data_IF_391053608689
#
_entry.id   IF_391053608689
#
_cell.length_a   1.000
_cell.length_b   1.000
_cell.length_c   1.000
_cell.angle_alpha   90.00
_cell.angle_beta   90.00
_cell.angle_gamma   90.00
#
_symmetry.space_group_name_H-M   'P 1'
#
loop_
_entity.id
_entity.type
_entity.pdbx_description
1 polymer ?
#
# COMPACT_ATOMS: atom_id res chain seq x y z
N UNK A 1 -36.19 -58.36 -52.89
CA UNK A 1 -37.08 -59.22 -51.62
C UNK A 1 -36.93 -57.70 -50.59
N UNK A 2 -38.42 -58.11 -49.91
CA UNK A 2 -38.49 -57.39 -48.71
C UNK A 2 -37.77 -57.76 -47.70
N UNK A 3 -37.97 -56.67 -46.70
CA UNK A 3 -38.10 -55.57 -45.73
C UNK A 3 -37.20 -54.95 -45.01
N UNK A 4 -36.73 -53.99 -44.22
CA UNK A 4 -37.61 -53.13 -43.05
C UNK A 4 -37.15 -51.71 -43.20
N UNK A 5 -37.61 -50.62 -42.77
CA UNK A 5 -37.45 -49.75 -41.66
C UNK A 5 -36.05 -49.59 -41.45
N UNK A 6 -35.69 -47.87 -40.82
CA UNK A 6 -35.71 -46.74 -41.32
C UNK A 6 -34.56 -46.02 -40.08
N UNK A 7 -34.68 -44.96 -40.25
CA UNK A 7 -33.73 -43.34 -39.54
C UNK A 7 -33.19 -43.75 -38.22
N UNK A 8 -31.51 -42.99 -39.07
CA UNK A 8 -30.65 -42.65 -37.68
C UNK A 8 -30.22 -41.47 -38.78
N UNK A 9 -30.64 -40.34 -38.54
CA UNK A 9 -30.04 -38.75 -39.26
C UNK A 9 -29.43 -38.54 -38.42
N UNK A 10 -28.16 -37.59 -39.12
CA UNK A 10 -27.62 -36.36 -38.20
C UNK A 10 -26.31 -36.97 -37.27
N UNK A 11 -25.11 -36.77 -38.00
CA UNK A 11 -24.36 -35.84 -37.84
C UNK A 11 -22.96 -35.82 -38.64
N UNK A 12 -22.08 -35.42 -39.76
CA UNK A 12 -21.17 -35.41 -40.41
C UNK A 12 -20.67 -34.35 -41.04
N UNK A 13 -20.70 -33.09 -41.02
CA UNK A 13 -20.46 -31.76 -41.44
C UNK A 13 -20.31 -30.92 -40.14
N UNK A 14 -19.38 -30.54 -39.73
CA UNK A 14 -18.17 -29.33 -39.93
C UNK A 14 -17.47 -29.45 -39.16
N UNK A 15 -16.25 -29.80 -39.60
CA UNK A 15 -14.85 -29.50 -38.64
C UNK A 15 -14.25 -28.05 -39.12
N UNK A 16 -15.11 -27.09 -39.78
CA UNK A 16 -14.06 -26.13 -40.30
C UNK A 16 -14.54 -24.93 -39.97
N UNK A 17 -13.53 -24.20 -38.84
CA UNK A 17 -14.14 -22.68 -38.69
C UNK A 17 -14.88 -22.79 -36.80
N UNK A 18 -14.03 -22.20 -36.42
CA UNK A 18 -14.16 -21.70 -35.26
C UNK A 18 -13.25 -21.64 -34.26
N UNK A 19 -12.03 -21.20 -35.08
CA UNK A 19 -10.79 -20.29 -34.06
C UNK A 19 -11.19 -18.88 -34.00
N UNK A 20 -11.99 -18.86 -32.82
CA UNK A 20 -12.64 -17.08 -32.51
C UNK A 20 -11.56 -16.51 -32.65
N UNK A 21 -12.17 -15.18 -33.22
CA UNK A 21 -10.38 -14.22 -32.81
C UNK A 21 -10.39 -13.05 -31.35
N UNK A 22 -11.82 -13.97 -30.57
CA UNK A 22 -11.99 -13.53 -29.36
C UNK A 22 -11.02 -13.94 -28.18
N UNK A 23 -10.11 -16.00 -28.72
CA UNK A 23 -9.36 -16.14 -28.02
C UNK A 23 -8.13 -15.19 -28.04
N UNK A 24 -7.78 -14.89 -29.52
CA UNK A 24 -6.63 -14.38 -29.66
C UNK A 24 -6.53 -12.89 -29.21
N UNK A 25 -7.66 -12.03 -28.79
CA UNK A 25 -7.70 -10.51 -28.49
C UNK A 25 -7.38 -10.61 -26.62
N UNK A 26 -7.89 -11.71 -26.04
CA UNK A 26 -7.16 -12.07 -24.69
C UNK A 26 -6.36 -12.12 -24.36
N UNK A 27 -5.20 -13.05 -24.90
CA UNK A 27 -3.98 -13.26 -25.03
C UNK A 27 -2.81 -11.96 -25.51
N UNK A 28 -3.34 -11.04 -25.90
CA UNK A 28 -2.70 -10.10 -26.72
C UNK A 28 -2.89 -8.38 -25.83
N UNK A 29 -4.05 -8.72 -25.18
CA UNK A 29 -4.49 -7.26 -23.61
C UNK A 29 -3.35 -8.26 -22.77
N UNK A 30 -3.65 -9.20 -22.12
CA UNK A 30 -2.49 -9.86 -21.14
C UNK A 30 -1.23 -9.34 -21.54
N UNK A 31 -0.84 -9.64 -22.57
CA UNK A 31 1.01 -9.35 -23.29
C UNK A 31 1.20 -7.91 -22.87
N UNK A 32 0.03 -6.51 -23.01
CA UNK A 32 0.86 -5.27 -23.35
C UNK A 32 0.26 -4.55 -21.70
N UNK A 33 -0.02 -5.62 -20.58
CA UNK A 33 0.10 -5.42 -19.16
C UNK A 33 1.65 -5.62 -18.34
N UNK A 34 2.77 -6.33 -19.10
CA UNK A 34 3.65 -6.41 -18.56
C UNK A 34 5.28 -5.60 -18.99
N UNK A 35 4.50 -4.59 -19.64
CA UNK A 35 5.41 -3.75 -20.17
C UNK A 35 6.04 -2.33 -19.11
N UNK A 36 4.99 -2.14 -18.27
CA UNK A 36 5.16 -0.95 -17.42
C UNK A 36 4.84 -1.52 -15.61
N UNK A 37 5.89 -1.75 -15.51
CA UNK A 37 6.40 -2.21 -14.29
C UNK A 37 7.60 -1.49 -13.87
N UNK A 38 7.51 0.13 -13.87
CA UNK A 38 9.11 0.66 -13.93
C UNK A 38 9.98 0.22 -12.57
N UNK A 39 11.38 0.34 -12.46
CA UNK A 39 12.05 1.35 -11.49
C UNK A 39 11.02 1.98 -10.00
N UNK A 40 10.56 2.83 -11.13
CA UNK A 40 10.04 4.10 -10.03
C UNK A 40 8.68 3.61 -9.36
N UNK A 41 7.80 2.28 -9.97
CA UNK A 41 7.05 1.69 -9.08
C UNK A 41 7.30 0.98 -8.14
N UNK A 42 8.29 0.39 -8.13
CA UNK A 42 8.93 -0.03 -7.16
C UNK A 42 9.28 0.59 -5.80
N UNK A 43 9.95 2.17 -6.23
CA UNK A 43 10.18 2.84 -5.57
C UNK A 43 8.78 3.59 -4.66
N UNK A 44 7.67 3.53 -5.26
CA UNK A 44 6.82 4.25 -4.81
C UNK A 44 5.82 3.26 -3.53
N UNK A 45 5.76 2.02 -4.22
CA UNK A 45 5.53 0.83 -3.33
C UNK A 45 6.20 0.71 -1.97
N UNK A 46 7.08 1.02 -1.78
CA UNK A 46 8.34 0.90 -0.81
C UNK A 46 7.90 1.93 0.40
N UNK A 47 7.00 3.03 -0.31
CA UNK A 47 7.34 4.41 0.70
C UNK A 47 6.08 4.58 1.16
N UNK A 48 4.64 3.85 0.36
CA UNK A 48 3.37 3.77 1.08
C UNK A 48 3.70 2.44 1.98
N UNK A 49 4.03 1.45 1.93
CA UNK A 49 4.51 0.48 2.93
C UNK A 49 5.11 1.08 4.21
N UNK A 50 6.88 2.10 3.62
CA UNK A 50 7.42 2.49 4.99
C UNK A 50 6.30 3.67 5.90
N UNK A 51 5.07 4.72 5.20
CA UNK A 51 4.47 5.31 5.93
C UNK A 51 3.34 4.78 6.70
N UNK A 52 2.74 3.61 6.59
CA UNK A 52 1.94 2.52 6.95
C UNK A 52 2.85 1.63 8.45
N UNK A 53 4.15 1.52 8.14
CA UNK A 53 5.15 0.87 9.45
C UNK A 53 5.35 1.68 10.31
N UNK A 54 5.84 3.07 9.59
CA UNK A 54 6.18 3.89 10.61
C UNK A 54 5.10 4.33 11.68
N UNK A 55 3.61 4.50 11.01
CA UNK A 55 2.62 4.70 11.63
C UNK A 55 2.71 3.85 13.05
N UNK A 56 2.53 2.49 12.45
CA UNK A 56 2.63 0.99 13.15
C UNK A 56 3.90 1.15 14.25
N UNK A 57 4.60 1.72 14.44
CA UNK A 57 6.10 1.74 14.79
C UNK A 57 5.88 2.47 15.78
N UNK A 58 5.50 3.77 15.29
CA UNK A 58 5.43 5.20 16.30
C UNK A 58 3.92 4.64 17.22
N UNK A 59 3.03 4.15 16.83
CA UNK A 59 1.95 3.60 17.70
C UNK A 59 2.59 2.42 18.81
N UNK A 60 3.53 1.59 18.58
CA UNK A 60 3.90 0.84 19.45
C UNK A 60 4.50 1.48 20.06
N UNK A 61 6.01 2.21 20.15
CA UNK A 61 6.35 3.41 20.64
C UNK A 61 5.61 4.00 22.17
N UNK A 62 4.41 4.30 21.53
CA UNK A 62 3.16 5.25 22.24
C UNK A 62 3.03 4.53 23.33
N UNK A 63 2.39 3.21 23.11
CA UNK A 63 2.22 2.37 23.77
C UNK A 63 3.60 1.65 24.94
N UNK A 64 4.44 1.59 24.46
CA UNK A 64 5.80 1.51 24.90
C UNK A 64 6.03 2.38 26.01
N UNK A 65 5.73 3.56 25.64
CA UNK A 65 5.78 4.65 26.42
C UNK A 65 4.85 4.90 27.52
N UNK A 66 3.68 4.64 27.54
CA UNK A 66 2.29 4.63 28.04
C UNK A 66 2.44 3.97 28.87
N UNK A 67 3.07 2.64 28.72
CA UNK A 67 3.49 1.45 29.51
C UNK A 67 4.41 1.63 30.40
N UNK A 68 5.57 2.37 30.08
CA UNK A 68 6.44 2.40 31.02
C UNK A 68 6.41 3.72 31.67
N UNK A 69 5.56 4.94 31.46
CA UNK A 69 4.85 6.06 32.56
C UNK A 69 4.22 5.29 33.36
N UNK A 70 3.11 4.42 32.87
CA UNK A 70 1.98 3.54 33.80
C UNK A 70 3.46 2.47 34.69
N UNK A 71 4.39 2.24 34.43
CA UNK A 71 5.29 0.93 35.23
C UNK A 71 6.18 1.75 36.06
N UNK A 72 6.43 3.54 35.84
CA UNK A 72 6.98 4.39 36.66
C UNK A 72 6.19 5.12 37.42
N UNK A 73 4.69 5.04 37.61
CA UNK A 73 4.08 5.50 38.25
C UNK A 73 3.57 4.74 39.43
N UNK A 74 4.01 3.48 39.11
CA UNK A 74 3.43 2.37 40.13
C UNK A 74 4.61 2.04 41.06
N UNK A 75 6.04 2.01 40.88
CA UNK A 75 7.32 1.97 41.22
C UNK A 75 7.94 3.26 41.45
N UNK A 76 6.94 4.09 42.34
CA UNK A 76 7.79 5.35 43.34
C UNK A 76 8.13 4.51 45.07
N UNK A 77 9.30 3.83 44.76
CA UNK A 77 9.73 4.18 46.47
C UNK A 77 11.06 5.20 46.70
N UNK A 78 11.01 6.22 47.40
CA UNK A 78 12.01 6.73 47.77
C UNK A 78 13.44 6.34 48.25
N UNK A 79 13.50 5.45 48.61
CA UNK A 79 14.51 4.84 48.81
C UNK A 79 15.51 4.03 47.82
N UNK A 80 15.47 4.29 46.49
CA UNK A 80 16.23 3.65 45.64
C UNK A 80 17.49 4.65 44.69
N UNK A 81 17.16 5.86 44.85
CA UNK A 81 17.70 7.00 44.19
C UNK A 81 19.14 7.55 44.84
N UNK A 82 19.27 6.73 46.44
CA UNK A 82 20.80 7.10 46.88
C UNK A 82 21.70 6.03 46.90
N UNK A 83 21.26 4.99 45.93
CA UNK A 83 22.37 4.17 45.72
C UNK A 83 23.20 4.15 44.65
N UNK A 84 22.04 5.04 43.51
CA UNK A 84 23.00 4.91 41.82
C UNK A 84 23.90 6.33 41.62
N UNK A 85 23.28 7.31 42.78
CA UNK A 85 24.38 8.46 43.06
C UNK A 85 25.74 8.11 43.58
N UNK A 86 25.74 7.03 44.17
CA UNK A 86 27.15 6.65 44.67
C UNK A 86 28.12 5.67 43.91
N UNK A 87 27.12 5.27 42.70
CA UNK A 87 27.57 4.54 41.65
C UNK A 87 28.37 5.25 40.38
N UNK A 88 27.77 6.34 40.02
CA UNK A 88 28.12 7.35 38.86
C UNK A 88 29.30 8.43 40.06
N UNK A 89 29.58 8.26 40.69
CA UNK A 89 30.81 9.37 41.15
C UNK A 89 32.29 8.52 41.52
N UNK A 90 31.94 7.21 41.45
CA UNK A 90 33.44 6.41 41.24
C UNK A 90 33.61 5.76 39.97
N UNK A 91 33.07 5.88 38.84
CA UNK A 91 33.30 5.51 37.06
C UNK A 91 34.44 7.06 36.67
N UNK A 92 33.97 8.03 37.22
CA UNK A 92 34.66 9.40 36.89
C UNK A 92 36.54 9.56 36.99
N UNK A 93 36.74 8.99 38.26
CA UNK A 93 37.81 8.92 38.68
C UNK A 93 39.01 8.03 38.00
N UNK A 94 38.43 6.87 37.47
CA UNK A 94 39.33 6.08 36.64
C UNK A 94 39.16 5.97 35.09
N UNK A 95 40.26 7.14 34.82
CA UNK A 95 40.01 7.21 32.75
C UNK A 95 40.20 5.90 32.46
N UNK A 96 39.14 5.90 31.64
CA UNK A 96 38.71 4.95 30.80
C UNK A 96 39.74 4.25 29.69
N UNK A 97 40.37 3.52 29.32
CA UNK A 97 41.06 3.05 28.28
C UNK A 97 40.19 2.55 27.57
N UNK A 98 40.74 3.64 26.28
CA UNK A 98 40.32 3.73 24.40
C UNK A 98 38.69 3.00 24.25
N UNK A 99 37.75 4.01 24.09
CA UNK A 99 36.29 3.92 23.47
C UNK A 99 36.87 3.38 21.93
N UNK A 100 36.73 1.84 21.84
CA UNK A 100 36.63 1.40 20.57
C UNK A 100 35.73 2.18 19.43
N UNK A 101 36.08 2.23 18.05
CA UNK A 101 35.59 3.17 17.47
C UNK A 101 33.63 2.52 17.64
N UNK A 102 32.69 3.45 17.60
CA UNK A 102 31.79 2.67 17.44
C UNK A 102 31.40 1.81 15.79
N UNK A 103 31.21 0.81 15.58
CA UNK A 103 30.67 -0.03 14.64
C UNK A 103 29.29 0.45 14.29
N UNK A 104 29.01 1.53 13.20
CA UNK A 104 27.69 1.37 12.60
C UNK A 104 27.49 0.79 12.22
N UNK A 105 25.75 -0.42 12.50
CA UNK A 105 25.18 -1.13 11.63
C UNK A 105 25.10 -0.28 10.31
N UNK A 106 25.44 -0.96 9.28
CA UNK A 106 25.66 -0.63 8.02
C UNK A 106 24.27 -0.86 7.08
N UNK A 107 23.23 -1.48 7.60
CA UNK A 107 22.13 -1.75 7.74
C UNK A 107 21.18 -0.33 8.08
N UNK A 108 21.44 0.11 9.24
CA UNK A 108 20.92 1.27 9.88
C UNK A 108 20.40 2.32 9.35
N UNK A 109 18.97 2.87 8.87
CA UNK A 109 18.70 3.71 8.37
C UNK A 109 18.27 3.20 6.62
N UNK A 110 18.89 1.87 6.46
CA UNK A 110 18.37 1.27 4.88
C UNK A 110 17.64 1.20 4.97
N UNK A 111 16.69 1.58 3.63
CA UNK A 111 14.88 0.93 3.09
C UNK A 111 15.31 0.39 2.04
N UNK A 112 14.92 -0.99 2.53
CA UNK A 112 14.81 -1.66 0.78
C UNK A 112 13.39 -1.91 0.31
N UNK A 113 13.41 -2.56 -0.93
CA UNK A 113 12.43 -3.25 -1.89
C UNK A 113 11.24 -3.79 -1.57
N UNK A 114 9.86 -3.52 -1.43
CA UNK A 114 8.94 -4.40 -0.72
C UNK A 114 9.50 -6.19 -1.76
N UNK A 115 9.27 -6.97 -0.02
CA UNK A 115 9.87 -8.32 -0.78
C UNK A 115 11.51 -8.34 -0.68
N UNK A 116 12.20 -7.35 0.05
CA UNK A 116 13.73 -7.67 0.21
C UNK A 116 13.89 -6.62 1.59
N UNK A 117 14.81 -7.41 2.43
CA UNK A 117 15.34 -7.12 3.60
C UNK A 117 16.77 -6.33 3.39
N UNK A 118 17.89 -5.80 4.20
CA UNK A 118 19.39 -5.20 4.42
C UNK A 118 19.59 -6.36 5.20
N UNK A 119 20.66 -7.50 4.68
CA UNK A 119 21.92 -7.62 4.66
C UNK A 119 23.39 -6.90 4.45
N UNK A 120 23.98 -7.58 5.59
CA UNK A 120 25.30 -6.87 5.48
C UNK A 120 26.53 -7.91 5.07
N UNK A 121 26.65 -7.46 3.83
CA UNK A 121 28.17 -8.33 3.15
C UNK A 121 29.56 -8.35 3.67
N UNK A 122 29.81 -9.33 4.61
CA UNK A 122 30.90 -9.58 5.14
C UNK A 122 31.71 -9.31 4.71
N UNK A 123 32.17 -9.34 3.39
CA UNK A 123 33.71 -9.27 2.62
C UNK A 123 33.78 -7.94 2.36
N UNK A 124 32.71 -7.07 2.31
CA UNK A 124 32.72 -5.83 1.97
C UNK A 124 32.28 -4.72 3.00
N UNK A 125 31.60 -5.22 3.72
CA UNK A 125 31.43 -4.04 5.17
C UNK A 125 30.01 -3.38 4.78
N UNK A 126 29.63 -3.83 3.78
CA UNK A 126 28.67 -2.76 2.84
C UNK A 126 26.85 -3.26 3.33
N UNK A 127 25.75 -2.70 3.11
CA UNK A 127 24.55 -3.62 3.59
C UNK A 127 23.93 -3.28 2.00
N UNK A 128 23.36 -4.68 1.98
CA UNK A 128 22.63 -4.78 0.07
C UNK A 128 21.17 -5.19 -0.08
N UNK A 129 20.48 -4.54 -0.19
CA UNK A 129 19.12 -5.18 -0.27
C UNK A 129 18.90 -6.73 -0.85
N UNK A 130 19.00 -7.91 0.05
CA UNK A 130 18.48 -9.08 -0.55
C UNK A 130 17.11 -9.54 -0.60
N UNK A 131 16.59 -10.79 -0.95
CA UNK A 131 15.18 -11.12 -1.08
C UNK A 131 14.74 -11.59 0.11
N UNK A 132 14.04 -11.37 0.79
CA UNK A 132 13.50 -12.19 2.11
C UNK A 132 13.61 -13.28 2.14
N UNK A 133 14.63 -13.95 2.79
CA UNK A 133 14.60 -15.51 2.80
C UNK A 133 13.79 -16.34 3.43
N UNK A 134 12.91 -15.58 4.46
CA UNK A 134 11.38 -16.33 4.86
C UNK A 134 10.88 -15.58 5.24
N UNK A 135 9.26 -16.08 5.26
CA UNK A 135 8.50 -14.92 5.87
C UNK A 135 7.70 -15.63 7.11
N UNK A 136 7.43 -14.49 8.03
CA UNK A 136 6.76 -15.13 9.29
C UNK A 136 5.08 -15.87 8.88
N UNK A 137 5.12 -16.61 9.45
CA UNK A 137 3.92 -17.62 9.41
C UNK A 137 2.46 -16.65 10.15
N UNK A 138 1.35 -16.54 8.93
CA UNK A 138 0.13 -15.31 9.24
C UNK A 138 -0.61 -16.37 9.38
N UNK A 139 -1.22 -16.19 10.98
CA UNK A 139 -2.13 -16.70 11.40
C UNK A 139 -3.81 -16.08 11.04
N UNK A 140 -3.34 -14.79 11.16
CA UNK A 140 -4.91 -13.75 10.86
C UNK A 140 -5.18 -14.59 9.47
N UNK A 141 -6.85 -15.04 9.05
CA UNK A 141 -7.07 -15.17 7.89
C UNK A 141 -7.38 -13.33 6.98
N UNK A 142 -7.64 -12.79 7.72
CA UNK A 142 -7.28 -10.97 7.20
C UNK A 142 -6.24 -10.89 6.45
N UNK A 143 -5.13 -11.40 7.09
CA UNK A 143 -4.10 -10.80 6.53
C UNK A 143 -3.43 -11.31 5.08
N UNK A 144 -4.16 -12.53 4.71
CA UNK A 144 -3.63 -13.45 3.69
C UNK A 144 -3.83 -12.71 2.36
N UNK A 145 -4.01 -12.61 1.28
CA UNK A 145 -3.83 -12.13 -0.08
C UNK A 145 -4.29 -13.21 -0.74
N UNK A 146 -5.27 -12.16 -2.41
CA UNK A 146 -5.79 -13.37 -2.94
C UNK A 146 -5.05 -12.54 -4.10
N UNK A 147 -3.99 -12.94 -5.25
CA UNK A 147 -3.28 -12.14 -6.13
C UNK A 147 -3.94 -12.02 -7.35
N UNK A 148 -3.67 -11.24 -8.46
CA UNK A 148 -4.06 -11.38 -9.81
C UNK A 148 -4.20 -12.55 -10.62
N UNK A 149 -3.48 -13.74 -10.22
CA UNK A 149 -4.26 -15.19 -10.73
C UNK A 149 -4.88 -15.67 -10.06
N UNK A 150 -5.81 -14.89 -9.05
CA UNK A 150 -6.46 -15.50 -8.41
C UNK A 150 -6.72 -16.80 -7.74
N UNK A 151 -5.11 -16.54 -6.91
CA UNK A 151 -4.85 -17.87 -5.83
C UNK A 151 -4.84 -16.94 -4.87
N UNK A 152 -4.87 -17.58 -3.31
CA UNK A 152 -4.63 -17.15 -2.14
C UNK A 152 -3.38 -17.65 -2.01
N UNK A 153 -2.95 -16.41 -1.28
CA UNK A 153 -1.32 -16.83 -0.57
C UNK A 153 -1.15 -16.50 0.79
N UNK A 154 -0.29 -16.82 1.62
CA UNK A 154 -0.66 -16.71 3.28
C UNK A 154 -0.34 -15.27 3.79
N UNK A 155 0.31 -14.65 2.89
CA UNK A 155 0.96 -13.33 3.62
C UNK A 155 0.97 -12.55 2.10
N UNK A 156 0.91 -10.69 2.41
CA UNK A 156 1.91 -10.42 1.67
C UNK A 156 2.86 -10.63 1.64
N UNK A 157 3.79 -10.53 2.43
CA UNK A 157 5.46 -10.83 2.23
C UNK A 157 5.82 -12.37 1.60
N UNK A 158 5.14 -13.17 1.57
CA UNK A 158 5.28 -14.35 0.39
C UNK A 158 4.97 -13.88 -1.06
N UNK A 159 4.32 -12.66 -1.27
CA UNK A 159 3.78 -12.42 -2.74
C UNK A 159 5.01 -11.41 -2.98
N UNK A 160 5.44 -10.72 -2.24
CA UNK A 160 6.41 -9.54 -2.29
C UNK A 160 8.01 -10.55 -2.04
N UNK A 161 7.90 -11.50 -1.45
CA UNK A 161 9.26 -12.17 -1.66
C UNK A 161 9.42 -13.24 -2.85
N UNK A 162 8.00 -13.78 -3.68
CA UNK A 162 8.20 -14.56 -4.97
C UNK A 162 8.61 -13.23 -5.88
N UNK A 163 7.76 -12.12 -5.63
CA UNK A 163 8.23 -11.34 -6.88
C UNK A 163 9.86 -11.17 -7.22
N UNK A 164 10.54 -10.86 -5.80
CA UNK A 164 11.61 -10.60 -5.97
C UNK A 164 12.78 -11.77 -6.29
N UNK A 165 12.58 -13.21 -5.95
CA UNK A 165 13.27 -14.22 -6.16
C UNK A 165 13.19 -14.56 -7.70
N UNK A 166 11.79 -14.23 -8.35
CA UNK A 166 11.79 -14.48 -9.51
C UNK A 166 12.62 -13.05 -10.54
N UNK A 167 12.53 -11.82 -10.18
CA UNK A 167 13.41 -10.69 -10.69
C UNK A 167 14.73 -11.14 -10.30
N UNK A 168 15.10 -11.84 -9.54
CA UNK A 168 16.78 -12.09 -9.22
C UNK A 168 16.97 -13.50 -9.93
N UNK A 169 16.43 -14.29 -10.75
CA UNK A 169 16.36 -15.37 -11.14
C UNK A 169 16.72 -16.40 -10.30
N UNK A 170 16.23 -16.40 -8.65
CA UNK A 170 16.98 -17.12 -7.69
C UNK A 170 16.30 -18.40 -8.56
N UNK A 171 16.81 -19.67 -7.40
CA UNK A 171 16.26 -21.21 -8.10
C UNK A 171 15.03 -21.26 -7.34
N UNK A 172 14.67 -20.53 -6.25
CA UNK A 172 13.50 -21.17 -5.33
C UNK A 172 12.64 -20.26 -6.32
N UNK A 173 12.38 -19.30 -7.18
CA UNK A 173 11.25 -18.82 -7.98
C UNK A 173 10.28 -19.77 -8.45
N UNK A 174 9.04 -19.75 -8.31
CA UNK A 174 8.26 -20.36 -8.77
C UNK A 174 7.61 -21.23 -9.89
N UNK A 175 8.34 -19.68 -10.82
CA UNK A 175 8.44 -19.96 -12.10
C UNK A 175 7.80 -18.24 -12.90
N UNK A 176 8.33 -18.33 -14.24
CA UNK A 176 7.98 -16.69 -15.08
C UNK A 176 6.26 -16.66 -14.61
N UNK A 177 5.42 -17.28 -14.27
CA UNK A 177 3.65 -17.11 -14.36
C UNK A 177 3.82 -16.02 -12.91
N UNK A 178 5.20 -16.34 -12.47
CA UNK A 178 4.95 -15.63 -10.85
C UNK A 178 5.79 -14.08 -10.89
N UNK A 179 6.12 -13.88 -11.55
CA UNK A 179 6.97 -12.98 -11.96
C UNK A 179 6.66 -11.55 -11.90
N UNK A 180 5.44 -11.70 -12.39
CA UNK A 180 4.47 -10.25 -12.29
C UNK A 180 3.35 -10.43 -11.09
N UNK A 181 3.61 -11.56 -10.36
CA UNK A 181 2.24 -11.34 -9.40
C UNK A 181 2.33 -10.04 -8.31
N UNK A 182 1.48 -10.07 -8.21
CA UNK A 182 0.81 -8.37 -7.13
C UNK A 182 -0.62 -9.22 -6.58
N UNK A 183 -0.71 -8.34 -5.15
CA UNK A 183 -2.01 -8.23 -4.67
C UNK A 183 -2.98 -7.67 -5.12
N UNK A 184 -4.22 -8.30 -5.33
CA UNK A 184 -5.43 -7.64 -6.05
C UNK A 184 -6.23 -7.12 -4.74
N UNK A 185 -6.48 -7.87 -3.58
CA UNK A 185 -7.01 -7.75 -2.23
C UNK A 185 -6.33 -8.68 -0.83
N UNK A 186 -6.71 -8.32 0.31
CA UNK A 186 -6.15 -8.82 1.48
C UNK A 186 -7.83 -9.77 1.76
N UNK A 187 -7.20 -10.69 2.16
CA UNK A 187 -8.35 -12.47 2.51
C UNK A 187 -7.83 -13.30 1.38
N UNK A 188 -8.81 -14.21 1.53
CA UNK A 188 -9.03 -14.96 1.04
C UNK A 188 -9.54 -14.98 -0.78
N UNK A 189 -9.09 -15.84 -1.79
CA UNK A 189 -9.43 -15.37 -2.82
C UNK A 189 -11.32 -16.16 -2.66
N UNK A 190 -12.18 -15.06 -3.43
CA UNK A 190 -13.48 -15.59 -3.49
C UNK A 190 -13.85 -14.75 -4.73
N UNK A 191 -15.14 -15.37 -4.93
CA UNK A 191 -15.97 -15.22 -5.90
C UNK A 191 -16.67 -13.88 -5.99
N UNK A 192 -15.91 -12.48 -6.51
CA UNK A 192 -16.19 -11.19 -6.54
C UNK A 192 -18.01 -11.34 -7.45
N UNK A 193 -19.10 -10.81 -7.09
CA UNK A 193 -20.04 -10.25 -8.03
C UNK A 193 -19.89 -9.17 -9.09
N UNK A 194 -20.18 -9.48 -10.45
CA UNK A 194 -20.14 -8.39 -11.16
C UNK A 194 -20.96 -7.24 -11.04
N UNK A 195 -19.92 -6.13 -11.11
CA UNK A 195 -20.53 -4.94 -11.16
C UNK A 195 -21.79 -4.10 -11.73
N UNK A 196 -23.21 -4.29 -11.47
CA UNK A 196 -23.82 -3.88 -12.10
C UNK A 196 -23.91 -2.22 -12.47
N UNK A 197 -24.41 -2.04 -13.99
CA UNK A 197 -24.65 -0.33 -14.01
C UNK A 197 -25.77 0.82 -13.25
N UNK A 198 -26.30 0.03 -12.75
CA UNK A 198 -27.09 0.89 -10.94
C UNK A 198 -25.92 1.13 -10.51
N UNK A 199 -25.49 -0.37 -9.80
CA UNK A 199 -24.06 -0.17 -8.58
C UNK A 199 -22.85 0.37 -9.00
N UNK A 200 -22.48 0.75 -10.20
CA UNK A 200 -21.70 1.82 -10.79
C UNK A 200 -21.83 2.95 -10.95
N UNK A 201 -23.42 3.51 -11.12
CA UNK A 201 -23.81 4.40 -10.91
C UNK A 201 -24.18 5.38 -9.42
N UNK A 202 -24.21 4.26 -8.60
CA UNK A 202 -24.11 4.91 -7.51
C UNK A 202 -23.14 4.60 -6.64
N UNK A 203 -21.79 4.35 -7.52
CA UNK A 203 -20.30 4.13 -6.44
C UNK A 203 -19.96 5.55 -6.30
N UNK A 204 -20.17 6.79 -6.90
CA UNK A 204 -19.15 7.90 -6.94
C UNK A 204 -19.80 8.24 -5.88
N UNK A 205 -20.86 8.50 -5.19
CA UNK A 205 -21.73 9.22 -4.34
C UNK A 205 -21.37 8.40 -2.72
N UNK A 206 -21.29 6.73 -2.68
CA UNK A 206 -20.69 6.39 -2.16
C UNK A 206 -19.39 6.40 -1.35
N UNK A 207 -18.70 6.22 -2.34
CA UNK A 207 -17.50 6.94 -2.22
C UNK A 207 -16.81 8.25 -1.70
N UNK A 208 -17.68 9.34 -2.18
CA UNK A 208 -17.08 10.11 -1.39
C UNK A 208 -17.65 10.61 -0.17
N UNK A 209 -19.10 10.13 0.37
CA UNK A 209 -19.46 9.83 1.32
C UNK A 209 -18.71 8.73 2.72
N UNK A 210 -17.60 8.07 2.01
CA UNK A 210 -16.91 7.14 2.55
C UNK A 210 -15.72 7.65 2.79
N UNK A 211 -14.84 8.62 1.88
CA UNK A 211 -14.03 9.72 1.87
C UNK A 211 -13.92 10.69 3.13
N UNK A 212 -15.01 11.29 2.96
CA UNK A 212 -15.83 12.40 3.91
C UNK A 212 -15.51 11.77 5.39
N UNK A 213 -15.68 10.33 5.77
CA UNK A 213 -16.30 9.89 6.64
C UNK A 213 -14.76 9.12 7.40
N UNK A 214 -13.81 8.27 6.43
CA UNK A 214 -12.43 8.03 6.90
C UNK A 214 -11.69 9.00 7.08
N UNK A 215 -11.73 10.49 6.60
CA UNK A 215 -10.83 12.01 7.06
C UNK A 215 -11.25 12.40 8.21
N UNK A 216 -12.80 12.54 8.31
CA UNK A 216 -13.42 12.90 9.86
C UNK A 216 -12.81 11.98 11.02
N UNK A 217 -13.11 10.61 10.63
CA UNK A 217 -12.55 9.69 11.63
C UNK A 217 -11.31 9.68 11.87
N UNK A 218 -10.48 9.92 11.03
CA UNK A 218 -8.94 10.03 10.98
C UNK A 218 -8.40 11.39 12.07
N UNK A 219 -9.24 12.24 11.68
CA UNK A 219 -9.00 13.95 12.11
C UNK A 219 -9.46 13.21 14.25
N UNK A 220 -10.23 12.73 14.30
CA UNK A 220 -11.11 12.03 16.03
C UNK A 220 -10.07 11.61 16.45
N UNK A 221 -9.28 10.32 15.44
CA UNK A 221 -8.11 9.70 16.53
C UNK A 221 -6.65 10.46 16.35
N UNK A 222 -7.15 11.72 15.89
CA UNK A 222 -5.07 12.34 15.80
C UNK A 222 -4.35 11.92 14.89
N UNK A 223 -4.67 11.44 14.12
CA UNK A 223 -4.10 10.06 13.04
C UNK A 223 -4.07 11.16 11.59
N UNK A 224 -4.88 12.57 11.38
CA UNK A 224 -4.76 12.98 9.82
C UNK A 224 -3.73 14.09 10.38
N UNK A 225 -2.59 14.10 9.60
CA UNK A 225 -1.69 15.63 9.80
C UNK A 225 -2.26 16.56 9.68
N UNK A 226 -1.43 17.34 10.29
CA UNK A 226 -1.48 19.07 10.30
C UNK A 226 -2.50 19.62 9.25
N UNK A 227 -1.17 19.65 8.51
CA UNK A 227 -2.23 20.15 6.82
C UNK A 227 -2.94 20.01 6.48
N UNK A 228 -3.84 18.61 7.04
CA UNK A 228 -5.14 18.25 6.31
C UNK A 228 -6.14 18.40 7.59
N UNK A 229 -5.74 18.61 8.48
CA UNK A 229 -6.79 19.19 9.60
C UNK A 229 -7.85 20.50 9.17
N UNK A 230 -7.13 21.19 8.90
CA UNK A 230 -7.54 22.47 8.37
C UNK A 230 -9.05 22.41 6.91
N UNK A 231 -8.43 20.98 6.24
CA UNK A 231 -9.79 20.64 5.54
C UNK A 231 -10.52 20.09 5.84
N UNK A 232 -10.50 19.00 6.72
CA UNK A 232 -11.29 18.25 7.64
C UNK A 232 -12.27 19.16 8.22
N UNK A 233 -11.95 20.27 9.09
CA UNK A 233 -12.65 21.03 9.49
C UNK A 233 -13.72 22.24 8.83
N UNK A 234 -13.14 22.63 7.47
CA UNK A 234 -13.84 23.11 6.58
C UNK A 234 -14.83 22.47 5.45
N UNK A 235 -14.80 20.46 5.81
CA UNK A 235 -15.57 20.39 5.22
C UNK A 235 -16.40 19.95 6.24
N UNK A 236 -16.72 19.94 7.45
CA UNK A 236 -17.90 19.98 8.67
C UNK A 236 -18.59 20.84 8.74
N UNK A 237 -18.00 21.83 8.52
CA UNK A 237 -18.50 23.21 8.59
C UNK A 237 -19.31 23.75 6.90
N UNK A 238 -18.98 23.93 6.40
CA UNK A 238 -19.07 23.50 5.65
C UNK A 238 -19.66 22.58 3.99
N UNK A 239 -20.58 22.50 4.01
CA UNK A 239 -21.74 21.26 2.79
C UNK A 239 -20.89 21.21 1.48
N UNK A 240 -20.45 22.38 1.04
CA UNK A 240 -19.95 22.44 -0.22
C UNK A 240 -18.62 21.92 -0.48
N UNK A 241 -17.92 22.44 0.68
CA UNK A 241 -16.73 21.90 0.60
C UNK A 241 -16.77 20.06 1.44
N UNK A 242 -17.61 19.94 1.70
CA UNK A 242 -17.37 18.54 2.60
C UNK A 242 -17.16 17.55 1.48
N UNK A 243 -17.29 17.20 0.60
CA UNK A 243 -16.87 16.39 -0.48
C UNK A 243 -15.73 16.35 -0.89
N UNK A 244 -15.59 17.68 -1.53
CA UNK A 244 -14.20 18.33 -2.54
C UNK A 244 -12.96 18.46 -1.43
N UNK A 245 -12.41 18.67 -0.31
CA UNK A 245 -11.98 18.74 0.74
C UNK A 245 -11.43 17.33 0.63
N UNK A 246 -12.31 15.97 1.62
CA UNK A 246 -11.91 14.88 1.28
C UNK A 246 -11.36 14.63 0.50
N UNK A 247 -12.02 14.29 -0.95
CA UNK A 247 -11.79 14.16 -2.28
C UNK A 247 -10.10 14.79 -2.62
N UNK A 248 -9.86 15.76 -1.97
CA UNK A 248 -8.53 16.80 -2.33
C UNK A 248 -7.68 16.37 -1.46
N UNK A 249 -8.01 15.10 -0.05
CA UNK A 249 -7.20 15.07 1.10
C UNK A 249 -6.80 13.73 0.35
N UNK A 250 -7.70 12.65 -0.09
CA UNK A 250 -7.56 11.28 -0.01
C UNK A 250 -6.53 11.57 -1.76
N UNK A 251 -6.89 12.46 -2.54
CA UNK A 251 -5.57 12.42 -3.45
C UNK A 251 -4.30 13.11 -3.06
N UNK A 252 -4.39 13.99 -2.48
CA UNK A 252 -2.77 14.26 -1.85
C UNK A 252 -2.51 13.30 -1.05
N UNK A 253 -2.95 12.20 -0.44
CA UNK A 253 -2.39 11.38 -0.08
C UNK A 253 -2.05 9.79 -0.45
N UNK A 254 -2.66 10.01 -1.31
CA UNK A 254 -2.02 9.01 -2.68
C UNK A 254 -1.11 9.56 -3.65
N UNK A 255 -0.87 10.57 -4.08
CA UNK A 255 0.10 11.32 -4.84
C UNK A 255 1.32 11.30 -3.96
N UNK A 256 1.93 10.30 -3.46
CA UNK A 256 3.33 10.31 -3.00
C UNK A 256 4.69 10.66 -3.67
N UNK A 257 5.49 9.75 -3.80
CA UNK A 257 6.51 9.76 -4.35
C UNK A 257 6.83 9.30 -5.02
N UNK A 258 7.30 9.98 -6.46
CA UNK A 258 7.84 11.79 -6.63
C UNK A 258 6.00 11.82 -6.56
N UNK A 259 6.35 13.13 -5.95
CA UNK A 259 5.12 14.18 -6.00
C UNK A 259 4.99 14.55 -7.48
N UNK A 260 4.12 13.97 -8.44
CA UNK A 260 4.32 14.49 -9.79
C UNK A 260 2.35 14.49 -10.28
N UNK A 261 1.95 15.26 -9.51
CA UNK A 261 0.46 15.81 -9.35
C UNK A 261 -0.79 14.72 -10.43
N UNK A 262 -0.01 13.43 -10.20
CA UNK A 262 -1.14 12.53 -10.57
C UNK A 262 -1.11 10.86 -9.74
N UNK A 263 -1.77 10.13 -9.40
CA UNK A 263 -1.75 8.96 -9.11
C UNK A 263 -1.79 7.55 -10.07
N UNK A 264 -0.77 6.89 -9.69
CA UNK A 264 -0.90 5.73 -10.49
C UNK A 264 -1.87 4.86 -9.97
N UNK A 265 -1.68 3.54 -10.54
CA UNK A 265 -2.13 1.87 -10.18
C UNK A 265 -1.74 1.45 -9.05
N UNK A 266 -0.37 2.17 -8.60
CA UNK A 266 0.22 1.47 -7.09
C UNK A 266 -0.24 2.36 -6.33
N UNK A 267 -0.09 3.64 -6.17
CA UNK A 267 -0.79 4.59 -5.45
C UNK A 267 -1.88 4.31 -5.36
N UNK A 268 -3.04 3.60 -6.09
CA UNK A 268 -4.20 3.38 -5.44
C UNK A 268 -4.71 2.08 -5.09
N UNK A 269 -3.41 1.68 -4.51
CA UNK A 269 -3.64 0.33 -3.56
C UNK A 269 -4.04 0.35 -2.07
N UNK A 270 -3.96 1.03 -1.78
CA UNK A 270 -4.16 1.70 -0.14
C UNK A 270 -5.57 1.40 0.15
N UNK A 271 -6.28 1.93 -1.17
CA UNK A 271 -7.76 2.18 -1.06
C UNK A 271 -8.54 0.97 -2.21
N UNK A 272 -7.82 -0.09 -2.97
CA UNK A 272 -8.34 -0.39 -4.29
C UNK A 272 -8.38 -2.16 -3.02
N UNK A 273 -7.20 -2.49 -2.49
CA UNK A 273 -6.61 -3.32 -2.13
C UNK A 273 -7.72 -4.05 -0.68
N UNK A 274 -7.38 -3.07 0.55
CA UNK A 274 -8.92 -3.46 1.19
C UNK A 274 -10.62 -3.26 0.91
N UNK A 275 -10.51 -2.24 -0.03
CA UNK A 275 -12.04 -2.27 -0.08
C UNK A 275 -12.76 -3.95 -1.07
N UNK A 276 -11.86 -3.51 -2.29
CA UNK A 276 -12.05 -4.45 -3.22
C UNK A 276 -12.96 -5.58 -2.71
N UNK A 277 -12.98 -6.75 -1.46
CA UNK A 277 -13.21 -7.55 -0.94
C UNK A 277 -14.58 -6.94 -0.51
N UNK A 278 -15.18 -5.73 0.46
CA UNK A 278 -16.25 -5.14 0.25
C UNK A 278 -17.38 -4.83 -0.85
N UNK A 279 -16.04 -4.14 -1.90
CA UNK A 279 -16.82 -3.06 -2.69
C UNK A 279 -16.34 -3.85 -4.42
N UNK A 280 -17.37 -4.45 -4.99
CA UNK A 280 -17.13 -5.44 -5.89
C UNK A 280 -17.30 -4.59 -7.29
N UNK A 281 -17.18 -3.45 -7.15
CA UNK A 281 -17.27 -2.28 -8.19
C UNK A 281 -16.32 -1.31 -7.85
N UNK A 282 -15.10 -1.40 -6.75
CA UNK A 282 -13.98 -0.09 -6.95
C UNK A 282 -13.41 -0.41 -8.19
N UNK A 283 -13.13 -1.72 -8.64
CA UNK A 283 -11.73 -1.82 -9.53
C UNK A 283 -12.48 -1.18 -11.05
N UNK A 284 -13.71 -1.46 -11.41
CA UNK A 284 -14.15 -0.88 -12.60
C UNK A 284 -14.75 1.01 -12.58
N UNK A 285 -15.06 1.23 -11.47
CA UNK A 285 -14.65 2.68 -10.43
C UNK A 285 -13.73 3.49 -11.14
N UNK A 286 -12.76 2.95 -10.61
CA UNK A 286 -11.27 3.77 -11.06
C UNK A 286 -10.94 3.59 -12.00
N UNK A 287 -11.10 2.37 -13.28
CA UNK A 287 -10.59 2.12 -14.23
C UNK A 287 -11.72 3.31 -15.24
N UNK A 288 -13.22 3.49 -14.23
CA UNK A 288 -13.64 4.74 -15.17
C UNK A 288 -13.17 5.96 -15.25
N UNK A 289 -12.01 6.23 -13.95
CA UNK A 289 -11.98 7.35 -13.87
C UNK A 289 -10.29 8.22 -15.09
N UNK A 290 -10.11 6.85 -15.33
CA UNK A 290 -8.63 7.15 -16.24
C UNK A 290 -9.02 7.00 -18.06
N UNK A 291 -10.45 8.36 -18.46
CA UNK A 291 -10.74 8.44 -19.30
C UNK A 291 -9.61 8.77 -20.78
N UNK A 292 -8.18 9.21 -20.36
CA UNK A 292 -7.45 9.06 -21.40
C UNK A 292 -6.13 7.54 -21.76
N UNK A 293 -6.48 6.72 -20.74
CA UNK A 293 -5.54 5.32 -20.84
C UNK A 293 -4.15 5.91 -20.50
N UNK A 294 -3.99 6.41 -19.68
CA UNK A 294 -2.04 6.74 -19.35
C UNK A 294 -1.80 5.97 -18.29
N UNK A 295 -2.98 5.50 -17.49
CA UNK A 295 -2.88 4.45 -16.03
C UNK A 295 -2.08 5.49 -15.32
N UNK A 296 -2.83 6.63 -15.27
CA UNK A 296 -2.32 7.68 -14.40
C UNK A 296 -4.16 8.73 -13.82
N UNK A 297 -4.33 9.06 -12.45
CA UNK A 297 -5.57 9.49 -12.07
C UNK A 297 -4.82 10.96 -11.56
N UNK A 298 -5.55 12.59 -12.40
CA UNK A 298 -4.96 13.37 -12.31
C UNK A 298 -5.97 13.70 -11.38
N UNK A 299 -5.78 15.25 -10.27
CA UNK A 299 -7.15 15.99 -9.66
C UNK A 299 -8.35 15.75 -10.30
N UNK A 300 -8.06 16.58 -11.94
CA UNK A 300 -9.34 17.09 -12.01
C UNK A 300 -10.26 15.46 -12.71
N UNK A 301 -9.59 14.16 -13.54
CA UNK A 301 -10.33 13.05 -13.29
C UNK A 301 -10.82 12.40 -12.28
N UNK A 302 -10.25 12.64 -11.07
CA UNK A 302 -10.83 11.82 -9.90
C UNK A 302 -11.69 12.64 -9.49
N UNK A 303 -11.76 14.11 -9.62
CA UNK A 303 -13.31 14.88 -8.86
C UNK A 303 -14.61 14.42 -9.99
N UNK A 304 -14.13 14.93 -11.03
CA UNK A 304 -14.94 14.45 -12.26
C UNK A 304 -15.50 12.73 -12.49
N UNK A 305 -14.29 11.89 -11.98
CA UNK A 305 -15.30 10.62 -11.16
C UNK A 305 -16.27 10.78 -10.22
N UNK A 306 -15.73 11.28 -9.43
CA UNK A 306 -16.62 11.61 -8.22
C UNK A 306 -17.70 12.19 -8.06
N UNK A 307 -18.17 12.74 -9.35
CA UNK A 307 -18.59 14.14 -9.76
C UNK A 307 -19.22 15.03 -9.07
N UNK A 308 -17.97 15.40 -8.82
CA UNK A 308 -17.52 17.13 -8.18
C UNK A 308 -17.41 18.40 -9.32
N UNK A 309 -17.51 19.20 -8.38
CA UNK A 309 -17.07 20.40 -9.64
C UNK A 309 -16.08 20.98 -9.79
N UNK A 310 -15.28 21.08 -11.14
CA UNK A 310 -13.84 20.93 -11.34
C UNK A 310 -13.33 22.62 -11.03
N UNK A 311 -14.37 23.71 -10.47
CA UNK A 311 -14.04 25.28 -9.86
C UNK A 311 -13.58 24.86 -8.58
N UNK A 312 -14.02 23.75 -8.03
CA UNK A 312 -13.79 23.93 -6.32
C UNK A 312 -12.43 23.00 -6.34
N UNK A 313 -11.74 22.12 -7.29
CA UNK A 313 -10.73 21.40 -7.23
C UNK A 313 -9.67 21.52 -7.63
N UNK A 314 -9.05 22.81 -6.41
CA UNK A 314 -7.30 23.37 -6.08
C UNK A 314 -7.02 22.93 -5.13
N UNK A 315 -6.23 21.51 -5.50
CA UNK A 315 -5.17 21.03 -4.89
C UNK A 315 -4.11 21.72 -4.57
N UNK A 316 -3.52 21.93 -3.45
CA UNK A 316 -1.93 22.55 -3.41
C UNK A 316 -1.41 21.19 -2.54
N UNK A 317 -1.32 19.99 -2.93
CA UNK A 317 -0.38 19.47 -2.25
C UNK A 317 0.83 19.41 -1.79
N UNK A 318 1.42 20.19 -3.02
CA UNK A 318 3.08 20.76 -2.53
C UNK A 318 3.33 22.25 -1.84
N UNK A 319 2.12 22.58 -1.14
CA UNK A 319 2.11 23.49 -0.25
C UNK A 319 1.99 22.78 1.07
N UNK A 320 0.94 21.38 1.29
CA UNK A 320 0.70 20.92 2.21
C UNK A 320 2.06 20.14 2.72
N UNK A 321 2.43 19.56 1.64
CA UNK A 321 4.14 18.74 2.13
C UNK A 321 5.30 19.24 2.64
N UNK A 322 5.23 20.93 2.22
CA UNK A 322 6.42 22.05 2.17
C UNK A 322 6.34 22.03 4.22
N UNK A 323 4.84 21.98 4.46
CA UNK A 323 4.83 21.98 6.12
C UNK A 323 5.51 20.85 6.69
N UNK A 324 5.06 19.53 6.20
CA UNK A 324 5.52 18.63 6.54
C UNK A 324 6.98 18.36 7.13
N UNK A 325 7.66 18.85 5.37
CA UNK A 325 9.18 18.50 5.29
C UNK A 325 9.69 19.88 6.46
N UNK A 326 9.30 21.14 6.36
CA UNK A 326 10.24 21.71 7.57
C UNK A 326 9.90 21.35 8.98
N UNK A 327 8.12 20.96 9.34
CA UNK A 327 8.18 20.81 10.61
C UNK A 327 9.40 19.58 11.28
N UNK A 328 9.77 18.55 10.45
CA UNK A 328 10.48 17.88 10.80
C UNK A 328 11.54 17.67 10.35
N UNK A 329 12.23 18.76 9.68
CA UNK A 329 13.92 18.94 9.63
C UNK A 329 13.87 20.07 10.84
N UNK A 330 12.98 20.61 10.97
CA UNK A 330 12.85 21.69 12.43
C UNK A 330 13.15 20.93 13.73
N UNK A 331 12.59 19.31 13.74
CA UNK A 331 12.75 18.54 15.17
C UNK A 331 14.24 17.91 14.72
N UNK A 332 14.45 17.15 13.58
CA UNK A 332 15.98 16.60 13.71
C UNK A 332 17.10 17.63 13.73
N UNK A 333 16.80 19.10 13.62
CA UNK A 333 17.49 20.05 13.87
C UNK A 333 17.91 20.48 15.55
N UNK A 334 16.69 19.88 16.19
CA UNK A 334 16.87 20.21 18.03
C UNK A 334 16.71 19.55 18.66
N UNK A 335 17.18 18.01 18.06
CA UNK A 335 18.08 16.56 18.91
C UNK A 335 19.54 16.80 18.74
#
# INVERSE_FOLDING_TARGET
MMRFAGKLLVLLVVVLVCSSPLVRANQQLDDLFDEEFDDDDEELLRRVEQKHVDQELEREQQLAHAQSAYNMAAEYDPYNQQQEQEQEEQEEEQGAPNRAPRLTDPCRGVRCGAGRICSVNHDENKAECICIPECPIEHDPRRKVCTNLNETWDSACEVHRQRCLCNTNDPLCRGESVRHVHIDYYGYCRQMVECSESDLADFPRRMRDWLFNVMHDLASRNELPEPYLELEHEAETNMTKRWTNAAIWKWCDLDGHPHDNTVSRHELFPIRAPLMALEHCISPFLESCDPNGDHRISLQEWGKCLGLEEDDLTARCAEITKTDESERNDIEAAV
#
